data_IF_369829614298
#
_entry.id   IF_369829614298
#
_cell.length_a   1.000
_cell.length_b   1.000
_cell.length_c   1.000
_cell.angle_alpha   90.00
_cell.angle_beta   90.00
_cell.angle_gamma   90.00
#
_symmetry.space_group_name_H-M   'P 1'
#
loop_
_entity.id
_entity.type
_entity.pdbx_description
1 polymer ?
#
# COMPACT_ATOMS: atom_id res chain seq x y z
N UNK A 1 -11.00 5.14 27.04
CA UNK A 1 -9.71 4.54 27.29
C UNK A 1 -9.79 3.79 25.77
N UNK A 2 -10.42 2.33 25.34
CA UNK A 2 -9.96 1.92 24.16
C UNK A 2 -9.64 2.66 22.93
N UNK A 3 -11.27 3.37 22.47
CA UNK A 3 -11.02 4.71 21.15
C UNK A 3 -9.61 5.37 21.38
N UNK A 4 -8.82 6.06 22.70
CA UNK A 4 -8.16 6.18 22.55
C UNK A 4 -6.67 5.71 22.16
N UNK A 5 -6.58 4.60 23.15
CA UNK A 5 -5.44 3.12 22.43
C UNK A 5 -5.83 3.06 21.31
N UNK A 6 -6.95 2.87 21.02
CA UNK A 6 -6.91 2.81 19.21
C UNK A 6 -5.92 3.36 18.31
N UNK A 7 -6.96 4.56 18.60
CA UNK A 7 -6.42 5.96 18.16
C UNK A 7 -4.39 6.20 18.33
N UNK A 8 -4.33 6.17 18.93
CA UNK A 8 -2.60 6.20 19.28
C UNK A 8 -1.51 5.46 19.07
N UNK A 9 -2.65 3.95 18.37
CA UNK A 9 -1.55 2.64 17.61
C UNK A 9 -0.38 3.00 17.03
N UNK A 10 0.84 2.36 17.49
CA UNK A 10 2.41 2.72 17.08
C UNK A 10 2.51 4.37 16.69
N UNK A 11 1.41 5.28 17.33
CA UNK A 11 1.81 6.66 17.57
C UNK A 11 1.81 7.08 16.16
N UNK A 12 0.52 6.62 15.08
CA UNK A 12 0.17 7.03 13.74
C UNK A 12 -1.23 7.40 14.28
N UNK A 13 -2.09 8.52 14.03
CA UNK A 13 -2.99 9.24 13.57
C UNK A 13 -4.05 8.66 13.31
N UNK A 14 -5.39 8.03 13.70
CA UNK A 14 -6.21 7.62 12.84
C UNK A 14 -7.62 7.71 12.87
N UNK A 15 -8.37 7.75 11.81
CA UNK A 15 -9.76 8.30 11.56
C UNK A 15 -10.39 7.13 12.17
N UNK A 16 -11.86 7.60 11.86
CA UNK A 16 -12.92 6.75 12.65
C UNK A 16 -12.68 5.36 11.85
N UNK A 17 -12.77 5.13 10.69
CA UNK A 17 -12.71 3.83 10.27
C UNK A 17 -10.80 2.56 10.74
N UNK A 18 -10.15 3.42 10.67
CA UNK A 18 -8.79 2.81 11.04
C UNK A 18 -8.99 2.07 12.77
N UNK A 19 -9.83 3.28 13.41
CA UNK A 19 -10.18 2.64 15.35
C UNK A 19 -11.08 1.80 15.18
N UNK A 20 -12.25 2.21 14.43
CA UNK A 20 -13.18 0.46 14.26
C UNK A 20 -12.58 -0.76 13.81
N UNK A 21 -11.80 -0.46 12.98
CA UNK A 21 -11.33 -1.66 12.29
C UNK A 21 -10.05 -2.48 13.47
N UNK A 22 -9.28 -1.28 14.24
CA UNK A 22 -8.49 -1.82 14.77
C UNK A 22 -9.10 -2.25 16.29
N UNK A 23 -10.41 -1.65 16.44
CA UNK A 23 -11.36 -2.49 17.68
C UNK A 23 -11.77 -3.64 17.58
N UNK A 24 -11.65 -4.16 16.36
CA UNK A 24 -11.93 -5.40 15.78
C UNK A 24 -10.93 -6.37 15.92
N UNK A 25 -9.55 -5.86 15.87
CA UNK A 25 -8.59 -6.79 16.05
C UNK A 25 -8.02 -6.69 17.18
N UNK A 26 -8.51 -6.48 18.90
CA UNK A 26 -8.35 -6.20 19.94
C UNK A 26 -8.21 -8.23 20.20
N UNK A 27 -7.83 -8.69 21.24
CA UNK A 27 -7.55 -9.59 21.75
C UNK A 27 -9.47 -10.43 22.14
N UNK A 28 -9.99 -9.47 22.97
CA UNK A 28 -11.41 -9.32 22.96
C UNK A 28 -11.88 -8.18 22.26
N UNK A 29 -12.60 -8.48 20.55
CA UNK A 29 -13.42 -8.17 19.69
C UNK A 29 -14.25 -6.36 20.22
N UNK A 30 -14.03 -5.60 20.11
CA UNK A 30 -15.21 -4.68 20.24
C UNK A 30 -15.52 -3.74 19.21
N UNK A 31 -17.35 -4.23 18.97
CA UNK A 31 -18.19 -3.66 18.00
C UNK A 31 -18.58 -2.42 18.19
N UNK A 32 -18.31 -1.67 17.59
CA UNK A 32 -18.33 -0.03 17.82
C UNK A 32 -18.97 0.56 16.63
N UNK A 33 -19.91 0.92 16.57
CA UNK A 33 -20.82 1.64 15.35
C UNK A 33 -19.94 2.92 15.13
N UNK A 34 -19.73 3.27 14.31
CA UNK A 34 -18.72 4.65 13.58
C UNK A 34 -19.21 5.67 14.10
N UNK A 35 -20.91 5.96 14.14
CA UNK A 35 -21.21 7.31 14.49
C UNK A 35 -20.66 7.15 15.99
N UNK A 36 -20.84 6.39 16.62
CA UNK A 36 -20.60 6.07 17.96
C UNK A 36 -18.90 6.54 18.28
N UNK A 37 -18.04 6.05 17.60
CA UNK A 37 -16.40 6.59 17.53
C UNK A 37 -16.71 7.83 16.91
N UNK A 38 -17.04 8.50 16.36
CA UNK A 38 -17.00 9.93 15.48
C UNK A 38 -17.17 10.71 16.85
N UNK A 39 -18.60 10.22 17.54
CA UNK A 39 -18.86 11.29 18.68
C UNK A 39 -18.20 11.52 19.81
N UNK A 40 -17.27 10.26 20.27
CA UNK A 40 -16.37 10.05 20.70
C UNK A 40 -14.97 10.83 20.56
N UNK A 41 -14.16 10.57 19.23
CA UNK A 41 -13.51 11.63 19.11
C UNK A 41 -13.88 12.60 18.90
N UNK A 42 -14.93 13.62 18.74
CA UNK A 42 -15.51 15.20 18.88
C UNK A 42 -14.96 15.21 20.31
N UNK A 43 -16.13 14.73 21.34
CA UNK A 43 -16.16 15.09 22.13
C UNK A 43 -14.54 15.03 22.86
N UNK A 44 -13.71 14.23 22.76
CA UNK A 44 -12.03 14.23 23.17
C UNK A 44 -11.22 15.20 22.21
N UNK A 45 -11.86 15.71 21.23
CA UNK A 45 -10.81 16.99 20.39
C UNK A 45 -9.64 15.64 19.33
N UNK A 46 -10.33 14.56 19.20
CA UNK A 46 -9.49 13.38 18.63
C UNK A 46 -9.35 13.81 17.01
N UNK A 47 -8.24 14.59 16.31
CA UNK A 47 -8.68 15.09 14.72
C UNK A 47 -7.62 13.92 14.02
N UNK A 48 -8.45 13.38 13.45
CA UNK A 48 -7.62 12.19 11.89
C UNK A 48 -6.16 13.86 11.28
N UNK A 49 -5.37 13.49 11.33
CA UNK A 49 -4.25 14.44 10.16
C UNK A 49 -3.92 14.24 9.35
N UNK A 50 -4.63 13.28 8.58
CA UNK A 50 -4.84 12.73 7.65
C UNK A 50 -5.18 14.23 6.51
N UNK A 51 -4.64 14.37 5.37
CA UNK A 51 -5.23 15.28 4.65
C UNK A 51 -6.05 14.83 4.03
N UNK A 52 -7.34 15.75 3.72
CA UNK A 52 -8.43 15.67 3.09
C UNK A 52 -8.34 15.69 1.57
N UNK A 53 -8.61 14.34 0.64
CA UNK A 53 -7.73 14.64 -0.64
C UNK A 53 -9.21 15.73 -1.52
N UNK A 54 -8.32 16.69 -2.29
CA UNK A 54 -8.90 17.93 -2.66
C UNK A 54 -9.99 16.98 -3.78
N UNK A 55 -11.41 17.42 -3.89
CA UNK A 55 -12.17 16.87 -5.01
C UNK A 55 -11.49 17.66 -6.56
N UNK A 56 -11.26 18.89 -6.30
CA UNK A 56 -10.84 19.67 -7.53
C UNK A 56 -9.26 18.52 -8.23
N UNK A 57 -8.50 18.22 -7.03
CA UNK A 57 -7.86 17.25 -7.85
C UNK A 57 -7.83 16.53 -8.53
N UNK A 58 -9.02 15.27 -7.99
CA UNK A 58 -9.24 14.85 -8.74
C UNK A 58 -9.79 14.70 -10.34
N UNK A 59 -10.31 15.84 -9.97
CA UNK A 59 -11.34 16.43 -11.26
C UNK A 59 -10.82 16.94 -12.70
N UNK A 60 -9.46 17.42 -12.32
CA UNK A 60 -8.69 17.76 -13.17
C UNK A 60 -7.25 17.29 -13.67
N UNK A 61 -7.11 16.17 -12.86
CA UNK A 61 -6.30 15.00 -13.23
C UNK A 61 -6.94 14.30 -14.31
N UNK A 62 -9.06 13.81 -13.99
CA UNK A 62 -9.56 13.34 -15.37
C UNK A 62 -9.84 13.61 -16.16
N UNK A 63 -9.65 15.06 -16.22
CA UNK A 63 -9.89 15.84 -17.66
C UNK A 63 -8.47 15.67 -18.04
N UNK A 64 -7.35 15.70 -17.50
CA UNK A 64 -6.21 15.38 -18.37
C UNK A 64 -5.72 14.40 -18.69
N UNK A 65 -6.54 13.50 -18.40
CA UNK A 65 -6.32 12.13 -19.04
C UNK A 65 -7.32 11.45 -20.51
N UNK A 66 -7.82 12.60 -20.51
CA UNK A 66 -9.32 11.86 -21.59
C UNK A 66 -8.33 12.05 -23.01
N UNK A 67 -7.51 12.07 -23.25
CA UNK A 67 -6.44 11.46 -24.47
C UNK A 67 -5.55 10.59 -24.75
N UNK A 68 -5.63 9.17 -24.14
CA UNK A 68 -4.73 8.28 -23.95
C UNK A 68 -5.31 6.80 -24.89
N UNK A 69 -4.34 6.27 -25.47
CA UNK A 69 -4.52 5.39 -26.40
C UNK A 69 -4.78 4.09 -25.22
N UNK A 70 -5.07 2.79 -25.74
CA UNK A 70 -5.45 0.92 -25.24
C UNK A 70 -4.64 0.88 -24.42
N UNK A 71 -4.37 0.61 -22.99
CA UNK A 71 -3.76 -0.09 -21.93
C UNK A 71 -4.04 -1.57 -21.89
N UNK A 72 -2.48 -2.03 -22.11
CA UNK A 72 -2.79 -3.52 -21.74
C UNK A 72 -3.93 -4.28 -20.49
N UNK A 73 -4.02 -3.33 -19.38
CA UNK A 73 -4.07 -3.98 -18.61
C UNK A 73 -5.42 -3.24 -17.77
N UNK A 74 -5.69 -2.98 -19.14
CA UNK A 74 -7.52 -2.41 -18.25
C UNK A 74 -7.87 -2.34 -17.41
N UNK A 75 -7.28 -1.67 -16.50
CA UNK A 75 -7.28 -0.91 -15.07
C UNK A 75 -7.71 -2.56 -13.72
N UNK A 76 -7.95 -4.28 -14.50
CA UNK A 76 -8.19 -5.08 -13.83
C UNK A 76 -7.07 -5.95 -13.15
N UNK A 77 -6.54 -5.09 -12.08
CA UNK A 77 -5.78 -5.29 -11.10
C UNK A 77 -6.17 -5.86 -9.95
N UNK A 78 -7.51 -6.47 -10.50
CA UNK A 78 -7.90 -7.39 -8.94
C UNK A 78 -8.01 -8.74 -9.80
N UNK A 79 -8.12 -8.67 -11.14
CA UNK A 79 -9.00 -10.27 -12.03
C UNK A 79 -7.85 -11.21 -11.84
N UNK A 80 -6.85 -10.56 -11.63
CA UNK A 80 -5.46 -11.43 -11.36
C UNK A 80 -4.92 -12.28 -10.93
N UNK A 81 -5.32 -11.83 -9.37
CA UNK A 81 -4.65 -12.54 -8.06
C UNK A 81 -3.68 -12.31 -7.76
N UNK A 82 -3.35 -13.38 -6.65
CA UNK A 82 -2.88 -12.56 -5.45
C UNK A 82 -1.03 -12.82 -6.38
N UNK A 83 0.11 -11.93 -6.35
CA UNK A 83 1.39 -11.84 -7.07
C UNK A 83 1.37 -12.49 -8.44
N UNK A 84 0.43 -11.90 -9.19
CA UNK A 84 0.20 -11.61 -10.27
C UNK A 84 0.86 -10.28 -11.36
N UNK A 85 0.27 -9.63 -10.50
CA UNK A 85 0.64 -8.01 -11.15
C UNK A 85 1.65 -7.04 -10.00
N UNK A 86 2.85 -7.02 -10.52
CA UNK A 86 3.61 -5.90 -9.34
C UNK A 86 3.93 -5.12 -9.85
N UNK A 87 3.12 -3.81 -8.93
CA UNK A 87 3.68 -2.06 -8.94
C UNK A 87 4.50 -1.83 -8.91
N UNK A 88 5.77 -0.92 -9.45
CA UNK A 88 6.73 -0.34 -9.05
C UNK A 88 6.96 1.37 -9.60
N UNK A 89 7.52 2.11 -8.72
CA UNK A 89 7.69 3.03 -8.66
C UNK A 89 8.50 3.77 -7.61
N UNK A 90 9.35 4.91 -8.15
CA UNK A 90 10.03 5.79 -7.15
C UNK A 90 9.48 7.23 -6.76
N UNK A 91 9.91 7.33 -5.48
CA UNK A 91 9.11 8.58 -4.58
C UNK A 91 10.34 9.29 -3.90
N UNK A 92 10.54 10.37 -4.35
CA UNK A 92 10.96 11.46 -3.38
C UNK A 92 10.79 11.74 -1.95
N UNK A 93 11.89 11.59 -1.32
CA UNK A 93 11.39 11.86 0.08
C UNK A 93 12.06 13.18 0.10
N UNK A 94 11.86 14.35 1.50
CA UNK A 94 12.69 15.51 1.85
C UNK A 94 12.08 15.09 2.94
N UNK A 95 13.30 15.17 3.92
CA UNK A 95 13.37 15.04 5.24
C UNK A 95 14.80 16.00 6.07
N UNK A 96 14.18 15.63 7.31
CA UNK A 96 15.08 16.87 8.56
C UNK A 96 15.18 18.40 7.53
N UNK A 97 16.26 19.03 7.96
CA UNK A 97 16.37 20.57 7.59
C UNK A 97 16.17 20.56 5.80
N UNK A 98 15.59 19.62 4.59
CA UNK A 98 15.29 19.19 3.78
C UNK A 98 16.57 18.79 2.63
N UNK A 99 16.77 17.83 3.18
CA UNK A 99 17.80 16.80 2.77
C UNK A 99 16.98 15.94 1.51
N UNK A 100 16.91 15.29 0.76
CA UNK A 100 17.35 14.57 -0.15
C UNK A 100 17.32 12.88 0.18
N UNK A 101 16.17 11.87 -0.30
CA UNK A 101 16.07 10.78 -0.45
C UNK A 101 15.20 10.26 -1.52
N UNK A 102 15.59 9.02 -1.83
CA UNK A 102 14.87 8.20 -2.79
C UNK A 102 14.18 6.82 -2.26
N UNK A 103 13.10 6.79 -2.68
CA UNK A 103 12.56 5.40 -2.12
C UNK A 103 11.86 4.87 -3.61
N UNK A 104 12.58 3.35 -3.81
CA UNK A 104 11.81 2.34 -4.48
C UNK A 104 10.97 1.16 -3.83
N UNK A 105 9.88 1.30 -4.17
CA UNK A 105 8.44 0.26 -4.01
C UNK A 105 8.22 -0.42 -4.67
N UNK A 106 7.79 -2.09 -4.75
CA UNK A 106 7.48 -2.72 -4.88
C UNK A 106 6.26 -3.57 -3.99
N UNK A 107 5.23 -3.34 -4.71
CA UNK A 107 3.83 -3.22 -4.75
C UNK A 107 2.95 -4.97 -4.93
N UNK A 108 2.39 -5.66 -3.88
CA UNK A 108 1.82 -6.51 -4.94
C UNK A 108 0.18 -6.00 -5.04
N UNK A 109 -0.15 -5.40 -6.79
CA UNK A 109 -1.52 -5.05 -7.25
C UNK A 109 -2.63 -5.34 -6.27
N UNK A 110 -2.69 -7.08 -6.10
CA UNK A 110 -3.90 -7.45 -5.46
C UNK A 110 -3.99 -7.77 -3.76
N UNK A 111 -3.07 -7.84 -3.32
CA UNK A 111 -3.11 -7.59 -1.69
C UNK A 111 -2.58 -6.47 -0.93
N UNK A 112 -2.04 -5.43 -2.10
CA UNK A 112 -1.45 -4.20 -1.11
C UNK A 112 -0.12 -4.52 -0.71
N UNK A 113 0.56 -6.07 -0.49
CA UNK A 113 1.86 -6.18 0.55
C UNK A 113 2.43 -5.18 -0.12
N UNK A 114 3.02 -4.41 0.81
CA UNK A 114 4.45 -4.17 0.52
C UNK A 114 5.73 -5.04 0.50
N UNK A 115 6.06 -5.32 -0.90
CA UNK A 115 6.97 -6.42 -1.14
C UNK A 115 8.47 -6.60 -0.71
N UNK A 116 9.00 -5.35 -1.40
CA UNK A 116 9.96 -4.78 -1.02
C UNK A 116 10.29 -3.13 -1.80
N UNK A 117 11.07 -2.85 -0.82
CA UNK A 117 11.78 -1.27 -1.01
C UNK A 117 13.19 -1.34 -0.78
N UNK A 118 13.69 0.03 -1.08
CA UNK A 118 15.23 0.53 -0.79
C UNK A 118 14.51 1.92 -0.93
N UNK A 119 15.66 2.30 0.42
CA UNK A 119 16.00 3.80 -0.16
C UNK A 119 17.01 4.05 -0.29
N UNK A 120 17.59 5.44 -1.00
CA UNK A 120 18.77 5.73 -1.40
C UNK A 120 19.28 7.28 -1.31
N UNK A 121 20.17 7.78 -0.91
CA UNK A 121 20.43 9.42 -1.17
C UNK A 121 20.95 9.58 -2.64
N UNK A 122 21.07 8.54 -3.66
CA UNK A 122 21.29 8.79 -4.97
C UNK A 122 20.61 8.23 -5.84
N UNK A 123 20.03 8.90 -6.86
CA UNK A 123 19.02 8.40 -7.56
C UNK A 123 19.63 7.11 -9.10
N UNK A 124 20.65 6.79 -8.70
CA UNK A 124 21.71 5.79 -9.37
C UNK A 124 20.69 4.48 -9.24
N UNK A 125 21.20 3.77 -10.85
CA UNK A 125 20.21 2.53 -10.83
C UNK A 125 19.98 1.45 -9.95
N UNK A 126 21.25 1.37 -9.08
CA UNK A 126 21.63 0.21 -8.44
C UNK A 126 20.62 0.05 -7.36
N UNK A 127 19.66 1.21 -6.75
CA UNK A 127 19.40 0.78 -5.69
C UNK A 127 17.64 0.36 -6.02
N UNK A 128 17.43 0.41 -7.97
CA UNK A 128 16.43 -0.04 -8.00
C UNK A 128 16.57 -1.84 -8.11
N UNK A 129 17.84 -2.25 -8.62
CA UNK A 129 18.27 -3.22 -8.79
C UNK A 129 18.59 -4.16 -7.51
N UNK A 130 18.58 -3.36 -6.32
CA UNK A 130 18.57 -4.12 -5.11
C UNK A 130 17.22 -4.38 -4.74
N UNK A 131 16.26 -3.40 -5.27
CA UNK A 131 14.61 -3.23 -4.13
C UNK A 131 14.44 -5.10 -5.38
N UNK A 132 14.50 -5.28 -6.56
CA UNK A 132 14.16 -6.18 -6.74
C UNK A 132 14.84 -7.42 -6.82
N UNK A 133 16.25 -7.41 -5.81
CA UNK A 133 17.21 -8.68 -5.43
C UNK A 133 16.25 -8.88 -4.31
N UNK A 134 16.02 -7.60 -3.73
CA UNK A 134 15.10 -7.95 -2.18
C UNK A 134 14.06 -8.93 -2.49
N UNK A 135 13.33 -8.58 -3.35
CA UNK A 135 12.11 -9.13 -4.22
C UNK A 135 12.12 -10.40 -4.24
N UNK A 136 13.09 -10.65 -4.77
CA UNK A 136 13.48 -12.11 -5.57
C UNK A 136 13.80 -13.07 -3.87
N UNK A 137 14.86 -11.98 -3.41
CA UNK A 137 15.55 -13.35 -2.23
C UNK A 137 14.54 -13.68 -1.65
N UNK A 138 13.26 -12.55 -0.98
CA UNK A 138 12.47 -12.93 -0.06
C UNK A 138 11.07 -13.66 -1.03
N UNK A 139 10.47 -13.41 -1.95
CA UNK A 139 9.40 -13.61 -2.39
C UNK A 139 9.62 -14.82 -3.60
N UNK A 140 10.74 -15.00 -4.35
CA UNK A 140 11.02 -15.73 -5.38
C UNK A 140 10.04 -16.98 -5.48
N UNK A 141 9.95 -17.39 -4.89
CA UNK A 141 9.06 -18.92 -4.26
C UNK A 141 8.10 -18.77 -4.95
N UNK A 142 7.38 -17.75 -4.31
CA UNK A 142 6.05 -17.43 -4.62
C UNK A 142 5.62 -16.62 -5.81
N UNK A 143 6.50 -16.32 -6.51
CA UNK A 143 6.71 -15.58 -7.78
C UNK A 143 6.54 -16.47 -8.90
N UNK A 144 5.70 -16.36 -9.65
CA UNK A 144 5.08 -17.30 -11.24
C UNK A 144 5.94 -16.42 -12.34
N UNK A 145 6.42 -17.61 -13.39
CA UNK A 145 6.97 -16.98 -14.24
C UNK A 145 6.39 -16.22 -15.25
N UNK A 146 5.29 -15.71 -14.84
CA UNK A 146 4.30 -15.10 -15.53
C UNK A 146 3.70 -13.81 -14.59
N UNK A 147 4.76 -13.27 -13.89
CA UNK A 147 4.73 -12.43 -12.75
C UNK A 147 4.66 -11.58 -13.45
N UNK A 148 3.79 -10.24 -14.07
CA UNK A 148 3.94 -9.00 -14.28
C UNK A 148 4.50 -8.26 -13.47
N UNK A 149 5.60 -7.19 -13.64
CA UNK A 149 6.10 -6.01 -12.62
C UNK A 149 6.12 -5.00 -13.63
N UNK A 150 4.88 -4.11 -13.26
CA UNK A 150 4.58 -2.85 -14.21
C UNK A 150 5.14 -1.51 -13.55
N UNK A 151 5.23 -0.42 -14.50
CA UNK A 151 6.39 0.59 -13.72
C UNK A 151 5.63 1.71 -14.99
N UNK A 152 6.30 2.69 -14.59
CA UNK A 152 6.42 3.93 -15.19
C UNK A 152 7.63 3.99 -16.85
N UNK A 153 7.61 4.84 -17.32
CA UNK A 153 8.66 4.46 -18.51
C UNK A 153 10.00 5.30 -18.01
N UNK A 154 10.44 5.36 -16.56
CA UNK A 154 11.48 6.26 -16.02
C UNK A 154 12.72 5.20 -16.65
N UNK A 155 13.81 6.02 -16.87
CA UNK A 155 15.31 5.87 -17.19
C UNK A 155 15.65 4.78 -16.53
N UNK A 156 15.03 4.29 -15.24
CA UNK A 156 15.60 3.19 -14.54
C UNK A 156 14.92 2.06 -14.94
N UNK A 157 13.60 1.81 -15.33
CA UNK A 157 13.06 1.07 -15.94
C UNK A 157 13.29 0.32 -17.09
N UNK A 158 13.43 1.61 -18.13
CA UNK A 158 14.13 1.10 -19.57
C UNK A 158 15.79 0.79 -19.60
N UNK A 159 16.33 1.14 -18.45
CA UNK A 159 18.25 0.37 -18.69
C UNK A 159 18.05 -0.87 -18.96
N UNK A 160 19.03 -1.43 -19.41
CA UNK A 160 19.37 -2.83 -20.18
C UNK A 160 19.36 -3.68 -18.22
N UNK A 161 20.17 -3.15 -17.52
CA UNK A 161 20.74 -3.97 -16.49
C UNK A 161 19.41 -4.16 -15.53
N UNK A 162 17.87 -3.39 -15.68
CA UNK A 162 16.85 -3.68 -15.07
C UNK A 162 16.05 -4.73 -16.14
N UNK A 163 15.90 -4.55 -17.17
CA UNK A 163 15.52 -5.45 -18.05
C UNK A 163 16.09 -7.29 -17.90
N UNK A 164 17.41 -7.21 -18.09
CA UNK A 164 18.10 -8.10 -17.60
C UNK A 164 17.55 -8.85 -16.36
N UNK A 165 17.72 -8.04 -15.36
CA UNK A 165 17.20 -8.83 -13.90
C UNK A 165 16.28 -9.44 -14.08
N UNK A 166 15.33 -8.71 -14.66
CA UNK A 166 13.46 -9.09 -15.35
C UNK A 166 13.49 -10.25 -15.62
N UNK A 167 14.14 -10.58 -16.86
CA UNK A 167 14.26 -11.72 -17.75
C UNK A 167 15.04 -12.95 -17.01
N UNK A 168 16.16 -12.80 -16.06
CA UNK A 168 17.08 -13.87 -15.40
C UNK A 168 15.98 -14.48 -14.50
N UNK A 169 14.84 -13.59 -13.96
CA UNK A 169 14.28 -14.47 -13.11
C UNK A 169 12.86 -14.64 -13.67
N UNK A 170 12.87 -14.77 -15.27
CA UNK A 170 11.52 -15.30 -15.56
C UNK A 170 10.04 -14.21 -15.15
N UNK A 171 10.64 -13.01 -14.86
CA UNK A 171 9.11 -12.53 -14.75
C UNK A 171 8.88 -11.58 -16.05
N UNK A 172 7.88 -11.00 -16.16
CA UNK A 172 7.55 -10.12 -17.45
C UNK A 172 7.34 -8.75 -16.77
N UNK A 173 8.11 -7.56 -17.73
CA UNK A 173 8.05 -5.92 -17.57
C UNK A 173 7.21 -6.08 -18.16
N UNK A 174 5.99 -5.05 -17.70
CA UNK A 174 4.99 -3.89 -18.49
C UNK A 174 5.00 -2.64 -18.03
N UNK A 175 5.00 -1.94 -19.07
CA UNK A 175 5.24 -0.13 -18.62
C UNK A 175 3.94 0.44 -18.96
N UNK A 176 3.37 1.03 -17.82
CA UNK A 176 2.61 2.04 -18.10
C UNK A 176 2.67 3.17 -18.79
N UNK A 177 1.48 4.03 -19.81
CA UNK A 177 1.89 4.70 -21.40
C UNK A 177 2.23 5.53 -19.97
N UNK A 178 3.00 6.93 -20.93
CA UNK A 178 3.22 7.91 -20.80
C UNK A 178 2.42 8.97 -20.39
N UNK A 179 1.83 9.54 -19.42
CA UNK A 179 0.90 10.31 -18.52
C UNK A 179 -0.14 9.75 -17.96
N UNK A 180 -0.13 8.22 -17.76
CA UNK A 180 -1.40 7.45 -17.73
C UNK A 180 -1.14 7.17 -16.23
N UNK A 181 -1.86 8.26 -14.98
CA UNK A 181 -1.29 7.76 -13.86
C UNK A 181 -2.39 7.36 -13.11
N UNK A 182 -3.13 6.64 -14.12
CA UNK A 182 -4.62 5.51 -13.83
C UNK A 182 -4.08 3.92 -13.26
N UNK A 183 -3.02 4.05 -13.60
CA UNK A 183 -2.03 2.57 -14.14
C UNK A 183 -1.62 2.45 -12.91
N UNK A 184 -1.12 3.75 -12.42
CA UNK A 184 -0.50 3.67 -10.87
C UNK A 184 -0.92 4.06 -9.47
N UNK A 185 -2.40 4.24 -9.77
CA UNK A 185 -2.77 4.79 -8.71
C UNK A 185 -3.06 4.40 -7.18
N UNK A 186 -2.44 2.92 -7.06
CA UNK A 186 -2.35 2.31 -6.26
C UNK A 186 -0.84 2.53 -5.39
N UNK A 187 0.20 2.50 -6.06
CA UNK A 187 1.41 2.84 -5.79
C UNK A 187 1.30 4.57 -5.39
N UNK A 188 0.50 5.78 -5.88
CA UNK A 188 0.21 6.87 -5.74
C UNK A 188 -0.44 6.78 -4.30
N UNK A 189 -1.71 6.17 -4.32
CA UNK A 189 -2.46 6.51 -2.59
C UNK A 189 -1.22 5.62 -1.56
N UNK A 190 -0.51 4.71 -1.51
CA UNK A 190 0.54 3.79 -1.21
C UNK A 190 1.32 5.15 0.25
N UNK A 191 2.04 5.76 -1.53
CA UNK A 191 3.39 6.87 -1.46
C UNK A 191 2.44 7.98 -0.50
N UNK A 192 0.83 8.84 -1.00
CA UNK A 192 0.15 9.13 -0.15
C UNK A 192 0.25 8.97 1.40
N UNK A 193 -0.13 7.99 1.44
CA UNK A 193 -0.37 7.52 2.93
C UNK A 193 0.42 7.66 3.78
N UNK A 194 2.26 7.09 3.04
CA UNK A 194 3.58 7.05 3.89
C UNK A 194 3.25 8.58 4.35
N UNK A 195 3.46 9.27 3.23
CA UNK A 195 4.05 10.74 3.31
C UNK A 195 2.90 11.24 4.36
N UNK A 196 1.76 11.23 4.62
CA UNK A 196 0.93 11.61 5.21
C UNK A 196 0.97 11.27 6.67
N UNK A 197 1.48 10.28 7.04
CA UNK A 197 1.55 9.54 8.13
C UNK A 197 2.82 9.62 8.91
N UNK A 198 4.21 9.64 8.09
CA UNK A 198 5.66 9.50 8.44
C UNK A 198 5.54 11.19 8.59
N UNK A 199 5.87 11.79 10.16
CA UNK A 199 6.87 13.42 9.95
C UNK A 199 8.27 12.72 9.43
N UNK A 200 8.67 13.23 8.12
CA UNK A 200 10.03 13.16 7.90
C UNK A 200 10.57 14.53 8.10
N UNK A 201 9.72 15.51 8.30
CA UNK A 201 10.37 16.29 8.34
C UNK A 201 11.60 16.38 10.35
N UNK A 202 10.31 15.60 11.30
CA UNK A 202 11.39 15.41 12.27
C UNK A 202 12.51 14.35 12.26
N UNK A 203 13.08 13.86 10.89
CA UNK A 203 14.02 13.02 10.83
C UNK A 203 15.44 13.84 11.37
N UNK A 204 16.05 13.16 12.36
CA UNK A 204 17.43 13.74 12.62
C UNK A 204 18.18 13.86 11.58
N UNK A 205 19.05 12.37 10.59
CA UNK A 205 19.51 12.74 9.56
C UNK A 205 18.93 10.70 9.11
N UNK A 206 19.90 10.36 8.17
CA UNK A 206 19.86 9.27 7.75
C UNK A 206 19.18 8.41 7.88
N UNK A 207 20.19 8.06 9.16
CA UNK A 207 19.76 6.14 9.33
C UNK A 207 18.10 6.52 10.12
N UNK A 208 18.02 7.78 10.85
CA UNK A 208 16.48 7.86 11.53
C UNK A 208 15.24 7.94 10.46
N UNK A 209 15.82 8.18 9.43
CA UNK A 209 14.49 8.31 8.31
C UNK A 209 14.80 6.55 7.58
N UNK A 210 15.80 6.16 7.41
CA UNK A 210 15.39 4.49 7.27
C UNK A 210 14.96 3.62 8.33
N UNK A 211 15.39 4.03 10.07
CA UNK A 211 14.51 3.49 10.62
C UNK A 211 12.92 4.04 10.64
N UNK A 212 12.40 5.07 10.55
CA UNK A 212 11.16 5.37 10.75
C UNK A 212 10.44 4.85 9.09
N UNK A 213 11.09 4.34 7.82
CA UNK A 213 10.07 4.08 7.02
C UNK A 213 10.70 2.61 7.27
N UNK A 214 11.25 1.67 8.25
CA UNK A 214 11.54 0.47 8.19
C UNK A 214 9.96 0.35 9.33
N UNK A 215 10.01 0.81 10.20
CA UNK A 215 8.68 0.84 11.20
C UNK A 215 7.33 0.78 10.43
N UNK A 216 7.29 2.09 9.84
CA UNK A 216 6.18 2.04 8.98
C UNK A 216 5.76 1.57 7.96
N UNK A 217 7.46 0.49 6.89
CA UNK A 217 6.69 -0.59 6.06
C UNK A 217 5.91 -1.88 7.16
N UNK A 218 6.94 -2.06 8.34
CA UNK A 218 6.29 -3.11 9.02
C UNK A 218 4.69 -2.79 9.61
N UNK A 219 4.27 -1.75 9.86
CA UNK A 219 3.13 -1.21 10.19
C UNK A 219 2.05 -1.58 9.31
N UNK A 220 2.85 -0.88 7.96
CA UNK A 220 1.59 -0.77 6.87
C UNK A 220 1.18 -2.14 6.61
N UNK A 221 2.45 -2.96 6.43
CA UNK A 221 1.93 -4.62 6.13
C UNK A 221 0.85 -5.29 7.36
N UNK A 222 1.48 -5.00 8.83
CA UNK A 222 0.64 -5.63 9.72
C UNK A 222 -0.09 -5.32 10.48
N UNK A 223 -0.56 -4.19 10.57
CA UNK A 223 -1.03 -3.00 11.41
C UNK A 223 -2.38 -2.12 10.92
N UNK A 224 -2.01 -1.94 9.81
CA UNK A 224 -2.63 -0.86 8.84
C UNK A 224 -3.64 -1.49 8.32
N UNK A 225 -4.90 -1.75 8.78
CA UNK A 225 -6.16 -2.05 8.49
C UNK A 225 -6.92 -1.27 7.10
N UNK A 226 -7.14 -2.28 6.17
CA UNK A 226 -8.16 -1.56 5.63
C UNK A 226 -8.78 -2.05 5.25
N UNK A 227 -10.15 -1.01 4.88
CA UNK A 227 -11.56 -1.46 4.51
C UNK A 227 -11.85 -2.46 2.99
N UNK A 228 -11.16 -2.17 1.81
CA UNK A 228 -11.40 -2.82 0.84
C UNK A 228 -10.40 -4.17 0.74
N UNK A 229 -9.97 -4.44 1.85
CA UNK A 229 -8.80 -6.01 2.25
C UNK A 229 -9.99 -6.72 3.13
N UNK A 230 -10.99 -6.05 3.30
CA UNK A 230 -11.82 -7.15 4.13
C UNK A 230 -11.72 -6.95 5.58
N UNK A 231 -11.45 -5.35 5.61
CA UNK A 231 -10.49 -5.42 7.11
C UNK A 231 -9.70 -5.57 7.59
N UNK A 232 -8.37 -6.50 7.14
CA UNK A 232 -7.19 -6.75 7.06
C UNK A 232 -6.13 -5.76 7.34
N UNK A 233 -5.08 -6.28 7.39
CA UNK A 233 -3.57 -5.68 6.85
C UNK A 233 -3.47 -6.13 5.19
N UNK A 234 -2.44 -6.01 4.51
CA UNK A 234 -2.06 -6.61 3.71
C UNK A 234 -1.87 -7.94 4.12
N UNK A 235 -0.88 -8.18 4.80
CA UNK A 235 -0.17 -9.98 5.26
C UNK A 235 -2.02 -10.41 5.83
N UNK A 236 -2.55 -10.20 6.63
CA UNK A 236 -3.55 -10.71 7.27
C UNK A 236 -4.54 -11.00 5.64
N UNK A 237 -4.78 -10.14 5.05
CA UNK A 237 -5.35 -10.67 3.83
C UNK A 237 -4.66 -11.55 2.67
N UNK A 238 -3.66 -11.28 2.82
CA UNK A 238 -2.81 -12.77 1.94
C UNK A 238 -3.07 -13.95 2.71
N UNK A 239 -2.56 -13.91 3.98
CA UNK A 239 -3.25 -15.03 4.71
C UNK A 239 -4.67 -15.55 4.60
N UNK A 240 -4.80 -14.84 4.18
CA UNK A 240 -6.91 -15.12 4.35
C UNK A 240 -6.95 -16.03 3.21
N UNK A 241 -6.58 -15.22 1.80
CA UNK A 241 -6.91 -15.76 0.22
C UNK A 241 -5.98 -16.87 0.64
N UNK A 242 -4.76 -17.38 1.20
CA UNK A 242 -4.13 -18.73 1.04
C UNK A 242 -4.84 -19.66 1.77
N UNK A 243 -4.89 -19.53 3.37
CA UNK A 243 -5.36 -20.68 4.29
C UNK A 243 -7.69 -20.56 3.98
N UNK A 244 -8.29 -19.83 2.94
CA UNK A 244 -9.37 -19.67 3.37
C UNK A 244 -9.99 -19.39 4.57
N UNK A 245 -9.43 -19.04 5.78
CA UNK A 245 -10.18 -18.91 6.85
C UNK A 245 -9.54 -17.24 7.33
N UNK A 246 -10.84 -16.64 7.35
CA UNK A 246 -10.97 -15.25 7.73
C UNK A 246 -11.16 -14.90 9.65
N UNK A 247 -9.71 -14.54 9.71
CA UNK A 247 -9.37 -14.12 11.19
C UNK A 247 -9.83 -13.72 12.20
N UNK A 248 -11.48 -12.29 11.70
CA UNK A 248 -11.55 -11.85 12.69
C UNK A 248 -12.96 -12.96 12.72
N UNK A 249 -13.32 -12.73 14.58
CA UNK A 249 -14.13 -13.16 15.09
C UNK A 249 -15.56 -12.20 14.70
N UNK A 250 -16.34 -12.51 14.19
CA UNK A 250 -17.93 -11.52 13.48
C UNK A 250 -18.80 -12.04 14.91
N UNK A 251 -19.10 -10.43 15.38
CA UNK A 251 -20.70 -10.60 15.93
C UNK A 251 -21.92 -10.02 15.59
N UNK A 252 -21.69 -10.07 14.08
CA UNK A 252 -23.18 -9.76 12.97
C UNK A 252 -22.69 -10.42 12.12
N UNK A 253 -23.97 -10.88 11.62
CA UNK A 253 -24.33 -11.98 10.19
C UNK A 253 -24.19 -11.56 8.97
N UNK A 254 -23.98 -10.13 8.48
CA UNK A 254 -23.86 -9.05 7.29
C UNK A 254 -22.16 -8.32 7.35
N UNK A 255 -21.67 -9.49 6.55
CA UNK A 255 -20.45 -8.96 6.24
C UNK A 255 -20.69 -8.39 4.67
N UNK A 256 -20.55 -7.43 4.20
CA UNK A 256 -20.64 -6.71 2.66
C UNK A 256 -19.88 -7.42 1.82
N UNK A 257 -18.93 -7.93 2.17
CA UNK A 257 -18.09 -8.05 1.29
C UNK A 257 -17.94 -9.96 0.87
N UNK A 258 -19.03 -10.75 1.64
CA UNK A 258 -19.10 -12.20 1.59
C UNK A 258 -19.77 -12.13 0.64
N UNK A 259 -20.11 -12.43 -0.48
CA UNK A 259 -20.91 -13.12 -1.44
C UNK A 259 -21.57 -14.58 -0.65
N UNK A 260 -23.00 -14.58 -0.10
CA UNK A 260 -22.93 -16.12 0.30
C UNK A 260 -22.70 -17.05 -0.14
N UNK A 261 -22.06 -18.06 0.16
CA UNK A 261 -21.92 -19.60 -0.16
C UNK A 261 -23.12 -19.72 -0.76
N UNK A 262 -23.48 -19.97 -1.95
CA UNK A 262 -24.25 -20.58 -2.77
C UNK A 262 -24.46 -22.45 -2.15
N UNK A 263 -24.94 -22.64 -1.02
CA UNK A 263 -25.26 -24.09 -0.78
C UNK A 263 -25.31 -24.78 -2.47
N UNK A 264 -25.06 -26.27 -2.25
CA UNK A 264 -25.24 -26.93 -3.35
C UNK A 264 -26.76 -27.24 -2.51
N UNK A 265 -27.89 -27.06 -3.31
CA UNK A 265 -28.70 -28.48 -3.12
C UNK A 265 -28.86 -29.74 -3.50
#
# INVERSE_FOLDING_TARGET
>A
ALSLQAYNHRGYAKGARSIYMRLLHLETPVCMNLKKIRRIMNKYGLKCPIRKANPYRRMLKAMRTSHVAPNLLQREFREHGPRKILLTDITYLTYGSGQRAYMVTILDAYTKQLLAYEVSQSLKIDFVLNAVNRLIKIHGVSLQAETLINSDQGSHYTSLKFIQIIRDNHLRQSMSRKANCWDNAPQESFFGHMKDELDLAACGDYNDLLARIDDWADYYNNDRYQWNLALLSPNEYARYLESGVYPLKRSTPTDPFVKPSQDPE
#
